data_IF_979986283861
#
_entry.id   IF_979986283861
#
_cell.length_a   1.000
_cell.length_b   1.000
_cell.length_c   1.000
_cell.angle_alpha   90.00
_cell.angle_beta   90.00
_cell.angle_gamma   90.00
#
_symmetry.space_group_name_H-M   'P 1'
#
loop_
_entity.id
_entity.type
_entity.pdbx_description
1 polymer ?
#
# COMPACT_ATOMS: atom_id res chain seq x y z
N UNK A 1 4.73 6.74 24.27
CA UNK A 1 5.33 7.60 22.92
C UNK A 1 4.98 6.44 21.54
N UNK A 2 4.06 6.36 20.87
CA UNK A 2 3.99 5.57 19.85
C UNK A 2 3.64 5.64 18.96
N UNK A 3 4.39 5.69 17.61
CA UNK A 3 4.31 5.86 16.33
C UNK A 3 4.28 4.60 15.48
N UNK A 4 3.22 4.23 14.52
CA UNK A 4 2.81 2.87 14.22
C UNK A 4 2.91 3.08 12.65
N UNK A 5 3.42 2.84 12.00
CA UNK A 5 3.42 2.61 10.31
C UNK A 5 2.85 1.50 9.38
N UNK A 6 1.54 1.39 8.85
CA UNK A 6 1.56 0.47 8.71
C UNK A 6 0.73 0.34 7.27
N UNK A 7 1.60 -0.61 6.19
CA UNK A 7 0.90 -1.48 4.81
C UNK A 7 -0.63 -1.73 4.88
N UNK A 8 -1.68 -0.78 4.75
CA UNK A 8 -2.51 -1.46 4.79
C UNK A 8 -3.05 -1.86 3.43
N UNK A 9 -3.17 -3.22 3.02
CA UNK A 9 -3.91 -3.66 1.84
C UNK A 9 -5.20 -3.72 1.84
N UNK A 10 -5.99 -4.03 0.67
CA UNK A 10 -7.24 -4.30 0.57
C UNK A 10 -7.57 -4.36 -0.77
N UNK A 11 -8.73 -5.09 -1.09
CA UNK A 11 -9.27 -5.91 -2.29
C UNK A 11 -10.61 -5.28 -2.37
N UNK A 12 -10.92 -4.42 -1.29
CA UNK A 12 -12.12 -3.41 -1.36
C UNK A 12 -11.77 -1.98 -1.31
N UNK A 13 -12.53 -0.91 -1.68
CA UNK A 13 -12.01 0.22 -1.79
C UNK A 13 -12.35 0.86 -0.05
N UNK A 14 -11.62 0.29 0.87
CA UNK A 14 -11.87 0.58 2.09
C UNK A 14 -10.99 -0.16 3.38
N UNK A 15 -10.32 0.92 3.95
CA UNK A 15 -9.24 0.40 4.85
C UNK A 15 -9.72 0.76 6.09
N UNK A 16 -8.87 0.81 7.12
CA UNK A 16 -9.04 1.73 8.08
C UNK A 16 -8.48 0.93 9.64
N UNK A 17 -8.64 1.17 10.78
CA UNK A 17 -8.48 0.87 12.42
C UNK A 17 -9.62 0.60 13.05
N UNK A 18 -9.81 -0.60 13.85
CA UNK A 18 -10.68 -0.70 15.25
C UNK A 18 -9.88 -1.66 16.13
N UNK A 19 -11.22 -2.39 16.82
CA UNK A 19 -10.33 -2.93 18.03
C UNK A 19 -10.27 -4.73 17.91
N UNK A 20 -9.00 -4.62 18.03
CA UNK A 20 -9.08 -6.70 17.67
C UNK A 20 -9.71 -7.37 18.28
N UNK A 21 -10.34 -6.54 19.68
CA UNK A 21 -10.92 -7.44 20.68
C UNK A 21 -12.45 -7.84 20.41
N UNK A 22 -12.89 -7.43 19.82
CA UNK A 22 -14.53 -7.37 19.16
C UNK A 22 -14.52 -9.20 18.68
N UNK A 23 -15.74 -9.31 18.46
CA UNK A 23 -15.94 -10.73 18.24
C UNK A 23 -16.04 -11.31 17.08
N UNK A 24 -15.42 -12.33 16.92
CA UNK A 24 -15.53 -12.00 15.28
C UNK A 24 -16.93 -12.56 14.49
N UNK A 25 -17.07 -12.35 13.38
CA UNK A 25 -17.98 -12.82 12.64
C UNK A 25 -17.90 -13.55 12.09
N UNK A 26 -19.52 -14.26 11.84
CA UNK A 26 -19.56 -15.48 11.43
C UNK A 26 -19.83 -15.64 9.81
N UNK A 27 -19.64 -14.56 8.81
CA UNK A 27 -19.87 -14.05 7.59
C UNK A 27 -18.65 -12.96 7.40
N UNK A 28 -18.61 -12.81 5.94
CA UNK A 28 -17.76 -11.65 5.77
C UNK A 28 -18.60 -10.47 5.67
N UNK A 29 -18.31 -9.56 6.79
CA UNK A 29 -19.00 -8.27 6.89
C UNK A 29 -19.29 -7.40 5.51
N UNK A 30 -20.61 -7.15 5.77
CA UNK A 30 -21.73 -6.23 5.31
C UNK A 30 -21.37 -4.96 5.75
N UNK A 31 -21.27 -4.05 4.54
CA UNK A 31 -21.70 -2.63 4.90
C UNK A 31 -21.91 -2.19 5.65
N UNK A 32 -23.23 -2.52 5.84
CA UNK A 32 -24.27 -1.69 7.13
C UNK A 32 -23.61 -2.45 8.62
N UNK A 33 -22.82 -3.39 8.82
CA UNK A 33 -22.12 -4.11 9.76
C UNK A 33 -21.36 -3.10 9.83
N UNK A 34 -20.38 -2.58 9.49
CA UNK A 34 -19.62 -1.68 9.43
C UNK A 34 -19.56 -0.46 9.63
N UNK A 35 -20.74 0.15 9.35
CA UNK A 35 -21.20 1.23 9.19
C UNK A 35 -21.81 1.19 10.94
N UNK A 36 -22.65 0.22 11.08
CA UNK A 36 -22.88 0.22 12.68
C UNK A 36 -21.80 0.65 13.47
N UNK A 37 -20.49 -0.21 13.44
CA UNK A 37 -19.50 -0.53 14.16
C UNK A 37 -18.77 0.71 14.27
N UNK A 38 -19.02 1.56 12.94
CA UNK A 38 -18.29 2.96 12.52
C UNK A 38 -18.98 3.90 13.33
N UNK A 39 -20.54 3.67 14.05
CA UNK A 39 -20.94 4.81 14.63
C UNK A 39 -21.08 4.37 15.72
N UNK A 40 -20.56 3.11 16.38
CA UNK A 40 -20.14 3.08 17.62
C UNK A 40 -19.12 3.37 17.85
N UNK A 41 -18.58 3.81 17.29
CA UNK A 41 -16.36 3.97 17.49
C UNK A 41 -16.10 2.57 17.46
N UNK A 42 -16.38 1.02 17.19
CA UNK A 42 -15.71 0.36 17.66
C UNK A 42 -14.80 0.11 15.88
N UNK A 43 -14.93 1.02 15.02
CA UNK A 43 -14.09 0.94 14.21
C UNK A 43 -14.03 2.48 13.53
N UNK A 44 -13.08 2.86 12.71
CA UNK A 44 -13.17 4.25 12.00
C UNK A 44 -12.78 3.37 10.61
N UNK A 45 -13.53 3.35 9.53
CA UNK A 45 -13.21 3.11 8.27
C UNK A 45 -13.32 4.39 7.45
N UNK A 46 -12.20 4.37 6.45
CA UNK A 46 -11.59 5.08 5.29
C UNK A 46 -11.80 4.58 4.34
N UNK A 47 -12.60 4.88 3.64
CA UNK A 47 -13.33 4.87 1.97
C UNK A 47 -12.09 5.08 1.39
N UNK A 48 -11.61 4.37 0.56
CA UNK A 48 -10.15 4.94 -0.52
C UNK A 48 -11.06 5.01 -1.84
N UNK A 49 -10.56 5.43 -2.78
CA UNK A 49 -10.88 5.58 -4.16
C UNK A 49 -10.80 4.31 -4.98
N UNK A 50 -9.70 3.02 -4.89
CA UNK A 50 -9.59 2.08 -5.41
C UNK A 50 -8.87 0.70 -4.26
N UNK A 51 -9.14 -0.62 -4.79
CA UNK A 51 -8.34 -1.77 -4.29
C UNK A 51 -6.52 -0.91 -4.04
N UNK A 52 -5.59 -1.81 -2.99
CA UNK A 52 -4.25 -1.49 -3.63
C UNK A 52 -4.04 -1.33 -1.84
N UNK A 53 -2.41 -1.04 -1.85
CA UNK A 53 -1.93 -0.65 -0.70
C UNK A 53 -1.94 0.62 0.00
N UNK A 54 -2.63 1.08 1.06
CA UNK A 54 -2.34 2.69 1.66
C UNK A 54 -1.29 2.72 3.15
N UNK A 55 -0.73 3.50 2.87
CA UNK A 55 0.27 3.67 4.35
C UNK A 55 -0.80 4.53 5.24
N UNK A 56 -1.07 3.96 6.35
CA UNK A 56 -0.99 4.54 7.31
C UNK A 56 -0.15 4.60 8.13
N UNK A 57 -0.21 6.15 8.89
CA UNK A 57 0.29 6.33 10.20
C UNK A 57 0.13 6.72 11.50
N UNK A 58 -0.04 5.69 12.47
CA UNK A 58 -0.57 5.86 13.54
C UNK A 58 0.21 6.64 14.92
N UNK A 59 -0.49 8.15 15.49
CA UNK A 59 0.36 8.41 16.88
C UNK A 59 -0.81 8.43 17.74
N UNK A 60 -0.19 7.13 18.49
CA UNK A 60 -0.30 7.61 19.82
C UNK A 60 0.15 8.60 21.11
N UNK A 61 -0.95 9.28 21.43
CA UNK A 61 -0.43 11.28 22.43
C UNK A 61 0.88 11.02 21.89
N UNK A 62 0.32 11.77 20.39
CA UNK A 62 1.61 12.25 19.92
C UNK A 62 0.90 13.51 18.98
N UNK A 63 1.30 14.82 18.57
CA UNK A 63 0.95 15.36 17.55
C UNK A 63 1.39 15.41 16.09
N UNK A 64 0.54 15.46 15.06
CA UNK A 64 1.11 15.44 14.09
C UNK A 64 1.97 16.26 13.54
N UNK A 65 2.93 16.33 13.10
CA UNK A 65 3.66 17.82 12.28
C UNK A 65 4.12 17.82 10.78
N UNK A 66 3.29 18.07 10.23
CA UNK A 66 3.56 18.01 8.14
C UNK A 66 4.80 18.48 8.03
N UNK A 67 5.60 17.19 7.44
CA UNK A 67 6.85 17.28 6.63
C UNK A 67 6.94 19.17 6.03
N UNK A 68 7.94 19.18 5.70
CA UNK A 68 8.43 20.39 5.13
C UNK A 68 7.97 19.98 3.57
N UNK A 69 6.78 21.20 3.28
CA UNK A 69 6.82 20.45 1.55
C UNK A 69 5.75 19.72 1.22
N UNK A 70 5.27 19.37 2.31
CA UNK A 70 4.19 18.30 2.09
C UNK A 70 2.79 18.70 2.45
N UNK A 71 1.53 18.88 1.90
CA UNK A 71 0.43 19.18 1.91
C UNK A 71 -0.44 18.29 2.54
N UNK A 72 -0.81 17.59 3.98
CA UNK A 72 -2.17 17.43 4.82
C UNK A 72 -2.46 18.21 5.19
N UNK A 73 -4.16 17.68 4.48
CA UNK A 73 -5.15 18.49 5.02
C UNK A 73 -5.67 17.68 6.42
N UNK A 74 -5.98 18.13 7.53
CA UNK A 74 -6.91 18.18 8.67
C UNK A 74 -8.32 17.80 8.62
N UNK A 75 -8.69 16.99 8.77
CA UNK A 75 -10.53 17.07 8.99
C UNK A 75 -11.11 17.57 9.95
N UNK A 76 -11.68 18.83 9.54
CA UNK A 76 -12.20 19.53 11.08
C UNK A 76 -12.96 19.07 12.16
N UNK A 77 -13.08 17.50 12.03
CA UNK A 77 -13.91 16.91 12.63
C UNK A 77 -13.82 16.04 13.44
N UNK A 78 -13.37 15.96 14.58
CA UNK A 78 -12.40 14.66 15.36
C UNK A 78 -13.62 13.52 15.61
N UNK A 79 -13.29 11.95 15.31
CA UNK A 79 -13.47 10.81 15.59
C UNK A 79 -13.42 10.26 16.97
N UNK A 80 -14.74 9.41 17.18
CA UNK A 80 -14.75 8.70 18.49
C UNK A 80 -14.02 7.33 17.93
N UNK A 81 -13.11 6.51 18.73
CA UNK A 81 -12.47 5.19 18.76
C UNK A 81 -12.72 4.33 19.92
N UNK A 82 -13.34 3.42 20.34
CA UNK A 82 -13.14 2.82 21.45
C UNK A 82 -12.32 1.48 21.39
N UNK A 83 -10.93 1.61 21.72
CA UNK A 83 -9.94 0.36 21.57
C UNK A 83 -9.75 -0.42 23.14
N UNK A 84 -10.96 -0.88 23.53
CA UNK A 84 -11.43 -1.03 24.94
C UNK A 84 -10.40 -2.51 25.21
N UNK A 85 -9.75 -3.63 23.96
CA UNK A 85 -9.25 -4.74 24.37
C UNK A 85 -8.04 -4.25 24.27
N UNK A 86 -6.99 -3.10 24.37
CA UNK A 86 -5.90 -2.48 23.83
C UNK A 86 -5.37 -2.90 23.26
N UNK A 87 -5.66 -3.56 22.08
CA UNK A 87 -4.72 -3.88 20.76
C UNK A 87 -5.85 -3.44 19.70
N UNK A 88 -5.29 -2.35 18.79
CA UNK A 88 -6.03 -2.43 17.37
C UNK A 88 -5.13 -2.85 16.27
N UNK A 89 -6.43 -3.01 15.43
CA UNK A 89 -5.82 -3.94 14.15
C UNK A 89 -5.94 -2.41 12.91
N UNK A 90 -5.20 -2.29 12.09
CA UNK A 90 -5.01 -1.75 11.12
C UNK A 90 -5.04 -2.48 9.45
N UNK A 91 -5.78 -2.33 8.95
CA UNK A 91 -6.37 -2.95 7.34
C UNK A 91 -6.75 -2.81 6.88
N UNK A 92 -7.16 -3.60 5.40
CA UNK A 92 -7.91 -3.75 5.14
C UNK A 92 -9.93 -4.32 5.84
N UNK A 93 -10.82 -3.62 4.96
CA UNK A 93 -11.80 -3.96 5.40
C UNK A 93 -12.36 -5.66 5.46
N UNK A 94 -11.89 -6.10 4.80
CA UNK A 94 -12.73 -7.71 4.41
C UNK A 94 -12.14 -8.57 5.58
N UNK A 95 -10.75 -7.94 6.29
CA UNK A 95 -10.58 -8.35 7.29
C UNK A 95 -10.79 -8.20 8.84
N UNK A 96 -12.08 -7.55 8.74
CA UNK A 96 -12.70 -6.86 9.89
C UNK A 96 -13.44 -8.10 10.36
N UNK A 97 -12.98 -8.29 11.58
CA UNK A 97 -13.49 -9.24 12.69
C UNK A 97 -13.41 -10.73 12.14
N UNK A 98 -12.75 -11.17 11.10
CA UNK A 98 -12.85 -12.00 10.59
C UNK A 98 -12.21 -12.84 11.19
N UNK A 99 -12.57 -14.20 10.80
CA UNK A 99 -11.33 -15.78 12.23
C UNK A 99 -10.61 -16.13 10.97
N UNK A 100 -10.37 -15.15 10.24
CA UNK A 100 -8.95 -15.89 9.00
C UNK A 100 -8.71 -14.88 8.68
N UNK A 101 -8.03 -13.98 8.72
CA UNK A 101 -7.56 -12.98 7.99
C UNK A 101 -6.98 -13.53 7.11
N UNK A 102 -6.89 -12.77 5.49
CA UNK A 102 -6.18 -13.19 4.75
C UNK A 102 -4.89 -11.88 4.34
N UNK A 103 -5.16 -10.63 4.86
CA UNK A 103 -4.19 -9.78 4.32
C UNK A 103 -3.27 -9.38 5.49
N UNK A 104 -4.14 -9.05 7.07
CA UNK A 104 -3.85 -8.74 7.90
C UNK A 104 -2.79 -9.49 8.71
N UNK A 105 -2.05 -9.31 9.32
CA UNK A 105 -1.00 -10.25 9.96
C UNK A 105 -0.51 -9.34 11.83
N UNK A 106 0.40 -10.15 12.28
CA UNK A 106 0.76 -9.90 13.59
C UNK A 106 1.63 -8.11 13.52
N UNK A 107 1.90 -7.84 12.08
CA UNK A 107 2.56 -6.50 12.22
C UNK A 107 1.47 -5.33 11.95
N UNK A 108 0.57 -5.63 11.88
CA UNK A 108 -0.47 -4.74 12.14
C UNK A 108 -1.35 -4.44 13.23
N UNK A 109 -1.14 -5.00 14.04
CA UNK A 109 -1.36 -5.11 15.39
C UNK A 109 -0.80 -3.79 16.21
N UNK A 110 -1.47 -2.83 16.92
CA UNK A 110 -1.25 -2.03 17.91
C UNK A 110 -1.39 -2.46 19.31
N UNK A 111 -0.28 -2.23 20.06
CA UNK A 111 -0.71 -1.89 21.16
C UNK A 111 -0.94 -0.90 21.79
N UNK A 112 -2.16 -0.27 22.36
CA UNK A 112 -2.52 0.68 23.45
C UNK A 112 -3.39 0.65 24.85
N UNK A 113 -2.88 1.53 25.50
CA UNK A 113 -3.71 1.05 26.61
C UNK A 113 -5.25 1.56 26.65
N UNK A 114 -6.13 0.78 26.74
CA UNK A 114 -7.35 0.13 27.07
C UNK A 114 -8.20 1.55 26.94
N UNK A 115 -8.96 2.10 26.31
CA UNK A 115 -9.64 3.66 26.37
C UNK A 115 -10.21 4.06 25.33
N UNK A 116 -10.98 5.10 25.35
CA UNK A 116 -11.76 5.42 24.19
C UNK A 116 -10.73 6.93 23.60
N UNK A 117 -10.58 6.78 22.47
CA UNK A 117 -9.42 7.52 21.64
C UNK A 117 -10.06 8.78 21.17
N UNK A 118 -9.79 9.58 21.08
CA UNK A 118 -10.31 11.05 19.97
C UNK A 118 -9.09 10.87 18.84
N UNK A 119 -9.83 10.46 17.64
CA UNK A 119 -8.99 10.65 16.45
C UNK A 119 -8.91 11.85 15.51
N UNK A 120 -7.94 12.24 15.72
CA UNK A 120 -7.68 13.26 15.05
C UNK A 120 -7.33 12.77 13.18
N UNK A 121 -7.79 13.14 12.03
CA UNK A 121 -7.37 12.83 10.74
C UNK A 121 -6.97 13.66 9.31
N UNK A 122 -5.46 13.15 9.42
CA UNK A 122 -5.07 14.35 8.04
C UNK A 122 -4.47 13.54 7.19
N UNK A 123 -5.14 13.61 5.86
CA UNK A 123 -5.07 13.03 4.50
C UNK A 123 -3.70 14.09 3.63
N UNK A 124 -2.75 12.93 3.08
CA UNK A 124 -2.14 13.35 1.96
C UNK A 124 -2.64 14.01 0.88
N UNK A 125 -2.48 15.04 0.56
CA UNK A 125 -2.96 15.56 -0.47
C UNK A 125 -1.97 15.74 -1.80
N UNK A 126 -0.53 15.04 -1.42
CA UNK A 126 -0.09 15.34 -2.56
C UNK A 126 -0.45 14.61 -3.66
N UNK A 127 0.39 15.00 -4.90
CA UNK A 127 -0.03 14.37 -6.24
C UNK A 127 0.67 13.06 -6.62
N UNK A 128 -0.32 11.87 -6.42
CA UNK A 128 0.23 10.48 -6.23
C UNK A 128 1.69 10.28 -7.12
N UNK A 129 1.75 10.96 -8.29
CA UNK A 129 2.99 10.36 -9.15
C UNK A 129 3.69 11.55 -8.98
N UNK A 130 3.68 12.48 -8.46
CA UNK A 130 4.68 13.26 -7.40
C UNK A 130 5.23 12.45 -6.26
N UNK A 131 4.35 11.89 -5.60
CA UNK A 131 4.62 10.95 -4.46
C UNK A 131 5.93 9.85 -4.69
N UNK A 132 5.41 9.16 -5.87
CA UNK A 132 6.10 8.03 -5.90
C UNK A 132 7.31 8.60 -7.15
N UNK A 133 7.96 9.93 -7.28
CA UNK A 133 8.71 10.46 -7.82
C UNK A 133 10.02 10.94 -6.89
N UNK A 134 9.21 11.15 -6.20
CA UNK A 134 10.14 11.80 -4.49
C UNK A 134 10.57 10.25 -4.44
N UNK A 135 9.44 9.46 -4.15
CA UNK A 135 10.06 8.25 -2.58
C UNK A 135 11.05 7.35 -3.58
N UNK A 136 11.09 7.66 -5.33
CA UNK A 136 12.03 6.98 -6.12
C UNK A 136 13.42 7.71 -6.16
N UNK A 137 13.59 9.02 -6.15
CA UNK A 137 14.36 10.45 -5.68
C UNK A 137 15.63 9.59 -4.40
N UNK A 138 14.34 9.55 -3.39
CA UNK A 138 15.05 9.73 -2.63
C UNK A 138 16.03 8.03 -2.28
N UNK A 139 15.05 6.93 -2.73
CA UNK A 139 15.80 5.39 -3.15
C UNK A 139 16.94 5.76 -3.79
N UNK A 140 17.17 6.48 -4.53
CA UNK A 140 18.09 6.37 -5.65
C UNK A 140 19.19 7.43 -4.65
N UNK A 141 19.30 8.12 -4.09
CA UNK A 141 20.07 9.04 -3.65
C UNK A 141 20.40 8.19 -2.45
N UNK A 142 19.90 7.31 -1.94
CA UNK A 142 20.39 6.28 -0.59
C UNK A 142 21.42 5.28 -1.24
N UNK A 143 21.37 4.68 -2.35
CA UNK A 143 22.09 4.10 -3.57
C UNK A 143 23.95 4.78 -3.70
N UNK A 144 24.82 4.69 -3.42
CA UNK A 144 25.79 4.67 -4.30
C UNK A 144 25.89 4.95 -5.54
N UNK A 145 26.33 5.65 -6.50
CA UNK A 145 26.50 5.83 -8.08
C UNK A 145 27.14 4.53 -8.80
N UNK A 146 27.74 3.95 -8.62
CA UNK A 146 27.83 2.43 -8.54
C UNK A 146 26.64 1.45 -8.55
N UNK A 147 26.00 1.18 -7.25
CA UNK A 147 24.85 0.80 -6.97
C UNK A 147 23.34 1.18 -7.67
N UNK A 148 23.58 2.16 -7.94
CA UNK A 148 22.53 2.80 -9.05
C UNK A 148 22.41 2.65 -10.47
N UNK A 149 24.14 2.85 -10.94
CA UNK A 149 23.95 2.24 -12.38
C UNK A 149 24.03 0.74 -11.86
N UNK A 150 24.27 -0.03 -11.38
CA UNK A 150 23.77 -1.55 -11.54
C UNK A 150 22.29 -1.54 -11.33
N UNK A 151 21.63 -1.20 -10.35
CA UNK A 151 19.94 -1.13 -10.51
C UNK A 151 19.55 -0.58 -11.70
N UNK A 152 19.62 0.39 -12.36
CA UNK A 152 19.03 0.72 -13.73
C UNK A 152 19.73 -0.67 -14.28
N UNK A 153 21.11 -1.01 -14.73
CA UNK A 153 21.29 -2.34 -15.54
C UNK A 153 20.31 -3.21 -15.52
N UNK A 154 19.98 -3.80 -14.17
CA UNK A 154 19.13 -4.77 -13.65
C UNK A 154 17.56 -4.46 -14.37
N UNK A 155 17.09 -3.44 -13.89
CA UNK A 155 15.90 -3.34 -14.98
C UNK A 155 15.68 -3.26 -16.24
N UNK A 156 16.72 -3.00 -16.44
CA UNK A 156 16.54 -3.22 -17.93
C UNK A 156 16.90 -4.93 -19.15
N UNK A 157 17.82 -5.39 -17.96
CA UNK A 157 17.63 -6.70 -18.12
C UNK A 157 16.60 -7.32 -17.43
N UNK A 158 15.45 -7.36 -16.62
CA UNK A 158 14.77 -7.74 -16.66
C UNK A 158 13.44 -7.51 -17.75
N UNK A 159 13.18 -6.22 -17.82
CA UNK A 159 12.79 -5.83 -19.25
C UNK A 159 13.09 -6.74 -20.68
N UNK A 160 14.33 -6.87 -21.23
CA UNK A 160 14.45 -7.78 -21.91
C UNK A 160 14.28 -9.04 -22.00
N UNK A 161 14.45 -9.69 -20.77
CA UNK A 161 13.78 -11.20 -20.06
C UNK A 161 13.01 -11.15 -20.53
N UNK A 162 12.32 -10.41 -20.21
CA UNK A 162 10.36 -10.50 -20.39
C UNK A 162 10.22 -10.43 -22.30
N UNK A 163 10.89 -9.38 -22.94
CA UNK A 163 10.48 -9.99 -24.16
C UNK A 163 11.45 -10.85 -24.81
N UNK A 164 12.50 -11.79 -24.17
CA UNK A 164 12.74 -12.41 -25.03
C UNK A 164 11.78 -13.72 -24.86
N UNK A 165 11.33 -14.00 -23.71
CA UNK A 165 9.92 -15.11 -23.35
C UNK A 165 8.65 -15.01 -24.26
N UNK A 166 8.48 -13.13 -24.38
CA UNK A 166 7.50 -13.38 -25.38
C UNK A 166 7.89 -13.41 -27.08
N UNK A 167 9.26 -13.50 -27.27
CA UNK A 167 9.74 -13.76 -28.82
C UNK A 167 10.04 -15.48 -28.92
N UNK A 168 10.19 -16.20 -27.14
CA UNK A 168 10.11 -17.84 -27.88
C UNK A 168 8.57 -18.20 -28.17
N UNK A 169 7.55 -17.84 -27.69
CA UNK A 169 6.34 -18.11 -27.90
C UNK A 169 6.40 -18.77 -29.75
N UNK A 170 6.37 -17.48 -30.80
CA UNK A 170 6.40 -18.02 -32.14
C UNK A 170 7.37 -18.63 -32.55
N UNK A 171 8.59 -18.81 -31.79
CA UNK A 171 9.53 -19.66 -32.31
C UNK A 171 8.92 -21.31 -31.98
N UNK A 172 8.90 -21.39 -30.73
CA UNK A 172 7.54 -22.84 -30.39
C UNK A 172 6.53 -23.35 -31.47
N UNK A 173 5.79 -22.23 -31.93
CA UNK A 173 5.18 -22.57 -33.01
C UNK A 173 5.44 -22.78 -34.18
N UNK A 174 6.52 -21.82 -34.42
CA UNK A 174 7.05 -22.40 -35.94
C UNK A 174 7.49 -23.69 -35.95
N UNK A 175 8.22 -23.75 -34.79
CA UNK A 175 8.67 -25.55 -34.91
C UNK A 175 7.86 -26.51 -34.68
N UNK A 176 6.46 -26.13 -34.13
CA UNK A 176 5.48 -27.34 -34.00
C UNK A 176 5.13 -27.90 -35.52
N UNK A 177 5.20 -26.69 -36.50
CA UNK A 177 4.86 -26.49 -37.81
C UNK A 177 5.26 -26.65 -38.90
N UNK A 178 7.04 -27.02 -38.62
CA UNK A 178 7.90 -27.15 -39.67
C UNK A 178 8.21 -28.69 -39.18
N UNK A 179 9.05 -29.36 -40.49
CA UNK A 179 9.85 -30.49 -40.47
C UNK A 179 11.44 -30.35 -40.76
N UNK A 180 12.22 -31.24 -40.36
CA UNK A 180 13.68 -30.96 -40.23
C UNK A 180 14.06 -30.26 -39.62
N UNK A 181 15.33 -30.07 -40.38
CA UNK A 181 16.63 -28.92 -39.51
C UNK A 181 15.72 -26.96 -39.60
N UNK A 182 14.71 -26.73 -40.49
CA UNK A 182 13.98 -25.68 -39.32
C UNK A 182 13.36 -25.98 -37.84
N UNK A 183 12.98 -27.05 -37.55
CA UNK A 183 11.81 -27.13 -36.78
C UNK A 183 12.81 -27.08 -35.44
N UNK A 184 14.21 -27.85 -35.79
CA UNK A 184 15.33 -27.92 -34.99
C UNK A 184 15.99 -27.10 -34.54
N UNK A 185 16.34 -25.79 -35.36
CA UNK A 185 16.78 -24.19 -35.33
C UNK A 185 15.59 -23.47 -34.65
N UNK A 186 14.41 -23.58 -34.86
CA UNK A 186 12.83 -22.76 -34.00
C UNK A 186 13.18 -23.37 -32.52
N UNK A 187 13.76 -24.68 -32.29
CA UNK A 187 13.02 -25.11 -30.80
C UNK A 187 14.49 -24.79 -30.11
N UNK A 188 15.37 -25.07 -30.84
CA UNK A 188 16.88 -24.55 -29.84
C UNK A 188 16.60 -23.38 -29.58
N UNK A 189 16.43 -22.32 -30.18
CA UNK A 189 16.07 -21.10 -30.36
C UNK A 189 14.99 -20.13 -29.55
N UNK A 190 13.90 -20.86 -29.49
CA UNK A 190 12.90 -20.69 -28.94
C UNK A 190 13.91 -21.28 -27.02
N UNK A 191 13.98 -22.32 -26.58
CA UNK A 191 14.78 -22.56 -25.73
C UNK A 191 15.90 -22.11 -24.51
N UNK A 192 16.88 -21.52 -25.86
CA UNK A 192 17.59 -20.24 -25.39
C UNK A 192 17.46 -18.93 -24.60
N UNK A 193 16.33 -18.54 -25.66
CA UNK A 193 15.23 -17.45 -25.20
C UNK A 193 13.94 -17.54 -24.13
N UNK A 194 14.03 -18.50 -23.79
CA UNK A 194 13.07 -18.87 -22.47
C UNK A 194 13.89 -19.27 -21.20
N UNK A 195 15.09 -20.07 -21.51
CA UNK A 195 15.56 -20.07 -20.40
C UNK A 195 17.06 -18.94 -19.70
N UNK A 196 17.24 -17.96 -20.84
CA UNK A 196 18.31 -17.19 -20.38
C UNK A 196 17.61 -16.04 -19.55
N UNK A 197 16.19 -15.67 -18.90
CA UNK A 197 15.41 -15.06 -17.76
C UNK A 197 16.30 -15.52 -16.91
N UNK A 198 15.97 -16.83 -16.51
CA UNK A 198 16.68 -17.88 -15.22
C UNK A 198 17.72 -18.20 -14.95
N UNK A 199 18.75 -17.63 -15.91
CA UNK A 199 19.70 -17.95 -15.52
C UNK A 199 19.95 -16.16 -16.05
N UNK A 200 20.31 -15.16 -15.96
CA UNK A 200 20.29 -14.09 -15.52
C UNK A 200 20.00 -13.72 -13.91
N UNK A 201 18.58 -13.89 -13.49
CA UNK A 201 18.59 -14.05 -12.68
C UNK A 201 19.33 -15.45 -11.52
N UNK A 202 19.87 -16.15 -11.99
CA UNK A 202 20.95 -16.83 -10.76
C UNK A 202 22.26 -16.09 -11.00
N UNK A 203 22.64 -15.46 -11.77
CA UNK A 203 23.69 -14.09 -12.05
C UNK A 203 22.95 -13.38 -11.11
N UNK A 204 22.11 -12.23 -11.18
CA UNK A 204 22.38 -11.71 -10.87
C UNK A 204 22.21 -11.67 -9.06
N UNK A 205 21.29 -12.70 -8.95
CA UNK A 205 21.32 -13.63 -7.12
C UNK A 205 22.81 -13.41 -7.09
N UNK A 206 23.70 -14.19 -7.46
CA UNK A 206 25.34 -14.26 -6.99
C UNK A 206 25.83 -12.86 -7.13
N UNK A 207 25.32 -11.99 -7.41
CA UNK A 207 26.18 -10.59 -7.61
C UNK A 207 25.79 -9.98 -6.29
N UNK A 208 24.73 -10.52 -5.62
CA UNK A 208 23.84 -9.71 -4.06
C UNK A 208 22.75 -8.39 -5.01
N UNK A 209 22.78 -8.66 -6.53
CA UNK A 209 21.81 -8.05 -6.85
C UNK A 209 19.76 -7.86 -6.38
N UNK A 210 19.94 -9.03 -5.40
CA UNK A 210 18.30 -8.96 -4.84
C UNK A 210 18.86 -8.18 -3.93
N UNK A 211 19.76 -7.92 -2.83
CA UNK A 211 19.88 -7.21 -1.70
C UNK A 211 20.13 -5.72 -2.22
N UNK A 212 20.72 -5.37 -3.27
CA UNK A 212 20.24 -4.35 -3.82
C UNK A 212 18.48 -3.78 -3.99
N UNK A 213 18.15 -4.33 -4.91
CA UNK A 213 16.47 -4.77 -4.95
C UNK A 213 16.17 -3.78 -3.61
N UNK A 214 16.16 -4.72 -2.84
CA UNK A 214 15.57 -5.10 -0.96
C UNK A 214 15.89 -3.71 -0.88
N UNK A 215 16.88 -3.29 -0.87
CA UNK A 215 17.48 -1.99 -0.02
C UNK A 215 17.04 -0.85 -0.77
N UNK A 216 16.82 -1.05 -2.06
CA UNK A 216 16.26 0.19 -2.84
C UNK A 216 14.78 0.45 -2.54
N UNK A 217 14.14 -0.87 -2.71
CA UNK A 217 12.59 -1.00 -2.36
C UNK A 217 12.13 -0.40 -1.00
N UNK A 218 12.99 -0.93 0.17
CA UNK A 218 12.36 -0.31 1.64
C UNK A 218 12.84 0.64 1.54
N UNK A 219 14.33 1.51 1.38
CA UNK A 219 14.16 3.26 1.50
C UNK A 219 12.79 3.43 0.80
N UNK A 220 12.56 3.27 -0.73
CA UNK A 220 11.18 3.67 -1.40
C UNK A 220 10.22 3.51 -0.04
N UNK A 221 9.83 2.69 0.05
CA UNK A 221 8.89 2.40 1.05
C UNK A 221 8.51 3.30 2.10
N UNK A 222 10.28 3.54 2.95
CA UNK A 222 10.46 4.53 4.22
C UNK A 222 10.16 6.37 3.48
N UNK A 223 10.84 6.21 2.43
CA UNK A 223 10.63 7.80 1.96
C UNK A 223 9.16 8.53 1.84
N UNK A 224 8.47 7.27 0.70
CA UNK A 224 7.17 7.12 0.88
C UNK A 224 6.23 8.22 1.66
N UNK A 225 5.27 9.33 1.54
CA UNK A 225 4.82 9.72 2.56
C UNK A 225 3.67 9.02 3.04
N UNK A 226 2.95 9.00 4.20
CA UNK A 226 2.15 8.07 4.73
C UNK A 226 1.03 8.98 4.05
N UNK A 227 -0.52 8.18 3.54
CA UNK A 227 -2.06 8.17 2.76
C UNK A 227 -2.52 9.27 3.62
N UNK A 228 -2.23 8.37 5.31
CA UNK A 228 -3.41 8.57 6.37
C UNK A 228 -2.52 8.92 7.50
N UNK A 229 -2.57 10.53 8.20
CA UNK A 229 -1.96 10.08 9.76
C UNK A 229 -3.45 10.01 10.64
N UNK A 230 -3.11 9.38 11.42
CA UNK A 230 -4.26 9.45 13.13
C UNK A 230 -3.45 9.40 13.65
N UNK A 231 -3.73 10.58 14.49
CA UNK A 231 -3.64 11.27 15.88
C UNK A 231 -4.61 10.47 16.72
N UNK A 232 -4.07 9.81 17.92
CA UNK A 232 -4.92 9.29 18.68
C UNK A 232 -4.67 9.06 19.82
N UNK A 233 -5.91 10.87 20.68
CA UNK A 233 -5.52 10.64 22.57
C UNK A 233 -6.49 10.42 22.73
N UNK A 234 -6.06 9.93 24.30
CA UNK A 234 -7.21 9.00 25.10
C UNK A 234 -8.22 10.40 25.40
N UNK A 235 -9.22 9.81 25.86
CA UNK A 235 -10.42 10.56 26.40
C UNK A 235 -11.11 10.19 27.22
N UNK A 236 -11.84 10.67 28.32
CA UNK A 236 -12.41 10.06 29.45
C UNK A 236 -14.03 10.00 29.07
N UNK A 237 -14.46 10.71 27.91
CA UNK A 237 -15.70 10.53 27.07
C UNK A 237 -16.07 9.78 25.98
N UNK A 238 -16.44 9.32 25.78
CA UNK A 238 -17.26 8.75 24.06
C UNK A 238 -17.19 9.97 23.20
N UNK A 239 -16.60 10.24 22.07
CA UNK A 239 -17.07 10.69 20.95
C UNK A 239 -18.01 10.49 20.07
N UNK A 240 -18.73 10.73 19.22
CA UNK A 240 -19.15 9.93 18.24
C UNK A 240 -18.67 9.53 17.20
N UNK A 241 -18.57 8.17 16.80
CA UNK A 241 -17.70 7.48 15.97
C UNK A 241 -17.92 8.14 14.56
N UNK A 242 -17.66 7.21 13.47
CA UNK A 242 -17.90 7.87 12.11
C UNK A 242 -17.34 7.19 10.70
N UNK A 243 -16.75 7.64 9.87
CA UNK A 243 -16.31 7.15 8.77
C UNK A 243 -15.35 8.22 7.93
N UNK A 244 -14.22 8.51 7.40
CA UNK A 244 -13.82 8.78 6.15
C UNK A 244 -13.76 8.58 5.00
N UNK A 245 -13.68 9.12 3.97
CA UNK A 245 -13.44 9.28 2.46
C UNK A 245 -12.29 9.85 2.25
N UNK A 246 -11.47 9.64 1.65
CA UNK A 246 -10.23 9.94 0.98
C UNK A 246 -10.73 10.73 -0.40
N UNK A 247 -11.73 10.71 -1.15
CA UNK A 247 -12.79 11.08 -2.18
C UNK A 247 -13.57 12.42 -1.91
N UNK A 248 -14.51 12.31 -1.11
CA UNK A 248 -15.52 13.51 -0.73
C UNK A 248 -14.24 14.89 -0.47
N UNK A 249 -13.53 14.43 0.25
CA UNK A 249 -12.46 15.60 0.75
C UNK A 249 -11.46 15.94 -0.67
N UNK A 250 -11.41 15.15 -1.53
CA UNK A 250 -10.57 15.86 -2.83
C UNK A 250 -11.52 16.58 -3.66
N UNK A 251 -13.36 16.10 -3.47
CA UNK A 251 -13.76 17.06 -4.93
C UNK A 251 -14.44 18.67 -4.13
N UNK A 252 -14.41 18.78 -3.49
CA UNK A 252 -15.04 19.56 -2.32
C UNK A 252 -13.58 21.09 -2.33
N UNK A 253 -12.32 20.94 -2.89
CA UNK A 253 -11.72 21.53 -3.82
C UNK A 253 -11.49 21.84 -5.04
N UNK A 254 -12.38 21.42 -5.99
CA UNK A 254 -12.59 21.30 -7.33
C UNK A 254 -13.72 22.87 -7.53
N UNK A 255 -13.02 24.37 -7.83
CA UNK A 255 -13.68 25.15 -7.93
C UNK A 255 -14.62 24.64 -9.22
N UNK A 256 -15.87 24.85 -9.17
CA UNK A 256 -17.06 24.21 -10.23
C UNK A 256 -16.59 25.32 -11.37
N UNK A 257 -16.00 24.36 -12.02
CA UNK A 257 -15.02 24.48 -13.71
C UNK A 257 -16.20 24.98 -14.61
N UNK A 258 -17.47 24.73 -14.15
CA UNK A 258 -18.87 24.94 -14.70
C UNK A 258 -19.44 26.42 -14.68
N UNK A 259 -18.37 27.74 -14.10
CA UNK A 259 -19.05 28.86 -13.75
C UNK A 259 -18.04 29.67 -14.99
N UNK A 260 -16.90 28.84 -15.75
CA UNK A 260 -16.13 29.75 -16.93
C UNK A 260 -16.80 29.83 -17.91
N UNK A 261 -18.01 29.68 -18.62
CA UNK A 261 -18.53 29.47 -19.94
C UNK A 261 -20.40 30.46 -19.68
N UNK A 262 -20.28 31.39 -18.67
CA UNK A 262 -21.79 32.30 -19.03
C UNK A 262 -20.74 33.94 -18.70
#
# INVERSE_FOLDING_TARGET
MVQHRIDAGTDIACVGIWDAGLPPLRRVPDAKEVEASAVRGEALPIETSADGGYVLEILVEESFVAPAGRTYETLERDYGLNLASGTALVGGFEDFRSRRPQITSEEDLIHVEPSWYRVRVHLNRIDPEYVEALSHDAAERALSPEELARHRQLGRYGNAGCASMLLAVPLFIVAGRSNGATALIALVAGLVLFTAPAWLNRLAKRRGDLELQQRYESTRARATPPDVVLELWRTDAPLPGGRVSLEAAREEQLPSRAARHR
#
